data_IF_341286077713
#
_entry.id   IF_341286077713
#
_cell.length_a   1.000
_cell.length_b   1.000
_cell.length_c   1.000
_cell.angle_alpha   90.00
_cell.angle_beta   90.00
_cell.angle_gamma   90.00
#
_symmetry.space_group_name_H-M   'P 1'
#
loop_
_entity.id
_entity.type
_entity.pdbx_description
1 polymer ?
#
# COMPACT_ATOMS: atom_id res chain seq x y z
N UNK A 1 27.46 -28.39 -7.23
CA UNK A 1 26.47 -28.83 -7.34
C UNK A 1 25.92 -28.03 -5.71
N UNK A 2 27.06 -27.43 -4.79
CA UNK A 2 27.05 -26.59 -3.62
C UNK A 2 26.94 -25.41 -3.53
N UNK A 3 27.15 -24.62 -4.23
CA UNK A 3 27.67 -22.95 -4.74
C UNK A 3 25.70 -22.72 -5.08
N UNK A 4 25.20 -23.44 -6.02
CA UNK A 4 24.17 -22.83 -6.37
C UNK A 4 22.80 -23.01 -5.32
N UNK A 5 23.20 -23.72 -4.24
CA UNK A 5 22.37 -23.76 -3.02
C UNK A 5 21.95 -22.67 -2.51
N UNK A 6 22.96 -21.87 -1.90
CA UNK A 6 22.81 -20.77 -0.94
C UNK A 6 22.72 -19.80 -1.18
N UNK A 7 22.41 -19.37 -2.63
CA UNK A 7 21.43 -18.30 -3.30
C UNK A 7 19.96 -18.20 -3.23
N UNK A 8 19.42 -19.53 -2.69
CA UNK A 8 17.52 -19.78 -2.27
C UNK A 8 17.19 -19.50 -1.46
N UNK A 9 18.37 -19.47 0.19
CA UNK A 9 18.24 -18.94 1.24
C UNK A 9 17.99 -16.56 1.35
N UNK A 10 18.29 -16.03 0.31
CA UNK A 10 18.30 -14.71 0.02
C UNK A 10 17.07 -14.26 -0.90
N UNK A 11 15.94 -15.35 -1.01
CA UNK A 11 14.85 -15.13 -2.29
C UNK A 11 13.25 -14.62 -1.18
N UNK A 12 13.16 -13.89 -0.46
CA UNK A 12 12.54 -13.21 -0.14
C UNK A 12 11.58 -11.86 -0.38
N UNK A 13 12.98 -11.63 -1.80
CA UNK A 13 12.09 -10.74 -2.64
C UNK A 13 11.95 -10.93 -3.78
N UNK A 14 10.69 -11.12 -4.21
CA UNK A 14 10.15 -11.43 -5.38
C UNK A 14 9.78 -10.24 -6.78
N UNK A 15 11.17 -9.09 -6.25
CA UNK A 15 10.47 -8.26 -7.67
C UNK A 15 11.83 -7.65 -7.76
N UNK A 16 12.10 -7.06 -8.74
CA UNK A 16 13.32 -6.23 -9.11
C UNK A 16 14.30 -5.77 -8.11
N UNK A 17 15.67 -6.34 -7.69
CA UNK A 17 16.34 -5.66 -6.93
C UNK A 17 16.49 -3.96 -6.43
N UNK A 18 15.71 -4.37 -5.27
CA UNK A 18 15.05 -2.76 -4.25
C UNK A 18 14.30 -1.93 -4.64
N UNK A 19 13.42 -1.45 -3.88
CA UNK A 19 12.54 0.05 -4.20
C UNK A 19 13.39 0.75 -4.03
N UNK A 20 14.71 0.79 -4.28
CA UNK A 20 15.51 1.75 -5.10
C UNK A 20 16.10 1.87 -6.52
N UNK A 21 16.24 1.00 -7.12
CA UNK A 21 16.04 0.64 -8.47
C UNK A 21 15.42 1.92 -9.02
N UNK A 22 15.83 2.19 -10.54
CA UNK A 22 15.15 3.40 -11.37
C UNK A 22 13.72 2.89 -12.05
N UNK A 23 13.63 1.17 -12.34
CA UNK A 23 13.05 0.92 -13.15
C UNK A 23 12.35 -0.13 -11.87
N UNK A 24 11.65 0.28 -10.84
CA UNK A 24 10.72 -0.77 -9.74
C UNK A 24 9.62 -1.06 -9.91
N UNK A 25 8.71 -0.52 -10.72
CA UNK A 25 7.53 -0.75 -11.17
C UNK A 25 7.55 -2.06 -11.73
N UNK A 26 6.52 -3.23 -11.18
CA UNK A 26 6.29 -4.80 -11.88
C UNK A 26 5.08 -4.44 -13.07
N UNK A 27 4.73 -3.51 -13.35
CA UNK A 27 3.32 -3.03 -14.41
C UNK A 27 4.00 -2.28 -15.07
N UNK A 28 5.05 -1.47 -15.02
CA UNK A 28 5.53 -0.27 -16.05
C UNK A 28 6.81 -0.13 -15.74
N UNK A 29 7.33 0.22 -16.85
CA UNK A 29 9.00 0.62 -17.34
C UNK A 29 9.09 1.72 -17.44
N UNK A 30 8.09 3.03 -16.44
CA UNK A 30 8.48 4.21 -16.72
C UNK A 30 9.65 4.45 -15.18
N UNK A 31 10.69 4.97 -15.39
CA UNK A 31 11.44 5.40 -14.37
C UNK A 31 11.01 6.17 -13.29
N UNK A 32 11.75 6.14 -12.41
CA UNK A 32 11.63 6.76 -10.69
C UNK A 32 10.63 8.27 -10.84
N UNK A 33 11.77 8.69 -11.10
CA UNK A 33 11.37 10.44 -11.24
C UNK A 33 10.09 10.73 -12.23
N UNK A 34 9.70 9.41 -13.45
CA UNK A 34 8.47 10.08 -14.12
C UNK A 34 7.55 9.76 -12.91
N UNK A 35 8.00 8.39 -12.47
CA UNK A 35 6.50 7.73 -11.48
C UNK A 35 5.94 8.92 -10.72
N UNK A 36 6.97 9.45 -9.75
CA UNK A 36 6.99 11.02 -9.32
C UNK A 36 5.96 11.60 -9.21
N UNK A 37 5.62 11.45 -10.73
CA UNK A 37 5.39 13.30 -11.22
C UNK A 37 3.88 12.37 -12.25
N UNK A 38 3.88 11.20 -12.10
CA UNK A 38 2.98 10.84 -12.98
C UNK A 38 1.48 10.71 -12.51
N UNK A 39 -0.06 11.01 -12.49
CA UNK A 39 -0.53 11.34 -11.43
C UNK A 39 -1.92 10.22 -12.66
N UNK A 40 -1.54 9.29 -13.56
CA UNK A 40 -2.10 9.14 -14.35
C UNK A 40 -1.73 7.60 -15.06
N UNK A 41 -1.96 6.39 -15.59
CA UNK A 41 -1.46 5.58 -16.09
C UNK A 41 -1.12 5.79 -17.38
N UNK A 42 -0.11 5.14 -18.15
CA UNK A 42 0.61 5.66 -19.63
C UNK A 42 0.95 4.25 -20.25
N UNK A 43 -0.25 4.02 -20.65
CA UNK A 43 -0.53 2.68 -21.10
C UNK A 43 0.79 2.03 -22.64
N UNK A 44 1.13 3.14 -22.94
CA UNK A 44 2.80 2.63 -23.57
C UNK A 44 3.74 2.24 -23.10
N UNK A 45 3.92 3.08 -21.85
CA UNK A 45 5.39 2.55 -20.88
C UNK A 45 4.45 1.29 -20.15
N UNK A 46 3.22 -0.12 -20.43
CA UNK A 46 3.64 -1.00 -19.82
C UNK A 46 4.11 -2.35 -20.15
N UNK A 47 4.61 -2.81 -19.14
CA UNK A 47 5.40 -4.22 -19.41
C UNK A 47 4.25 -5.17 -20.07
N UNK A 48 4.68 -5.57 -21.14
CA UNK A 48 4.44 -6.79 -22.25
C UNK A 48 5.35 -7.91 -22.63
N UNK A 49 5.25 -8.91 -22.66
CA UNK A 49 5.95 -9.83 -23.44
C UNK A 49 7.31 -9.66 -24.51
N UNK A 50 6.58 -8.89 -25.47
CA UNK A 50 7.57 -8.21 -26.32
C UNK A 50 8.24 -7.56 -26.20
N UNK A 51 8.14 -6.31 -24.93
CA UNK A 51 9.57 -5.65 -24.47
C UNK A 51 10.23 -6.19 -23.03
N UNK A 52 9.32 -7.28 -22.67
CA UNK A 52 10.15 -7.77 -21.74
C UNK A 52 11.20 -8.76 -22.39
N UNK A 53 10.98 -9.46 -23.71
CA UNK A 53 12.04 -10.22 -24.35
C UNK A 53 12.70 -9.77 -24.59
N UNK A 54 12.92 -8.15 -25.12
CA UNK A 54 13.78 -7.23 -25.78
C UNK A 54 14.78 -6.35 -24.23
N UNK A 55 13.89 -6.32 -23.47
CA UNK A 55 15.13 -6.06 -22.04
C UNK A 55 16.11 -7.32 -21.95
N UNK A 56 15.52 -8.47 -21.57
CA UNK A 56 16.19 -9.91 -21.84
C UNK A 56 17.03 -10.17 -22.70
N UNK A 57 17.10 -9.78 -23.93
CA UNK A 57 18.10 -10.02 -24.77
C UNK A 57 19.05 -9.24 -24.80
N UNK A 58 18.60 -7.51 -24.45
CA UNK A 58 19.72 -6.41 -24.48
C UNK A 58 20.54 -6.48 -23.20
N UNK A 59 20.43 -7.79 -22.33
CA UNK A 59 20.95 -7.43 -20.85
C UNK A 59 20.75 -6.35 -20.21
N UNK A 60 19.62 -5.81 -20.43
CA UNK A 60 19.69 -4.19 -19.50
C UNK A 60 18.76 -5.07 -17.97
N UNK A 61 20.04 -5.48 -17.27
CA UNK A 61 19.47 -5.64 -15.95
C UNK A 61 18.35 -4.50 -15.65
N UNK A 62 18.94 -3.39 -15.58
CA UNK A 62 18.21 -2.18 -15.01
C UNK A 62 16.58 -2.26 -15.00
N UNK A 63 16.39 -2.89 -16.29
CA UNK A 63 15.08 -3.07 -16.67
C UNK A 63 14.02 -4.09 -16.44
N UNK A 64 15.08 -5.13 -16.04
CA UNK A 64 14.52 -6.51 -15.81
C UNK A 64 13.59 -7.41 -14.89
N UNK A 65 13.13 -7.71 -14.26
CA UNK A 65 12.46 -8.31 -13.74
C UNK A 65 12.70 -10.12 -13.31
N UNK A 66 13.34 -10.02 -12.46
CA UNK A 66 13.66 -11.38 -12.67
C UNK A 66 13.04 -12.03 -11.51
N UNK A 67 12.01 -13.33 -11.75
CA UNK A 67 11.21 -14.06 -10.66
C UNK A 67 12.17 -15.52 -10.80
N UNK A 68 12.58 -16.17 -9.63
CA UNK A 68 13.07 -17.53 -9.70
C UNK A 68 11.72 -18.41 -10.11
N UNK A 69 10.79 -17.85 -10.89
CA UNK A 69 9.89 -18.68 -11.07
C UNK A 69 9.75 -18.51 -13.20
N UNK A 70 10.63 -18.04 -13.39
CA UNK A 70 11.56 -18.06 -14.84
C UNK A 70 11.17 -19.20 -16.03
N UNK A 71 11.09 -20.44 -14.65
CA UNK A 71 11.37 -21.73 -15.22
C UNK A 71 10.03 -22.37 -15.75
N UNK A 72 8.75 -21.94 -14.77
CA UNK A 72 7.68 -22.32 -14.99
C UNK A 72 7.00 -22.02 -16.39
N UNK A 73 6.48 -23.33 -17.12
CA UNK A 73 6.08 -23.16 -18.46
C UNK A 73 4.86 -22.52 -18.09
N UNK A 74 4.11 -22.30 -17.37
CA UNK A 74 2.44 -21.40 -17.91
C UNK A 74 3.15 -20.12 -16.98
N UNK A 75 3.66 -19.96 -16.68
CA UNK A 75 3.97 -18.35 -15.61
C UNK A 75 5.17 -17.76 -16.65
N UNK A 76 4.62 -16.42 -17.03
CA UNK A 76 4.86 -14.96 -17.53
C UNK A 76 4.85 -14.08 -16.24
N UNK A 77 5.78 -13.32 -16.55
CA UNK A 77 6.22 -11.91 -15.30
C UNK A 77 5.54 -11.05 -15.24
N UNK A 78 5.10 -10.42 -17.13
CA UNK A 78 4.30 -9.88 -17.58
C UNK A 78 2.83 -10.05 -17.85
N UNK A 79 2.42 -11.35 -17.77
CA UNK A 79 0.99 -11.73 -17.22
C UNK A 79 0.31 -12.32 -16.12
N UNK A 80 1.49 -12.77 -15.93
CA UNK A 80 0.73 -13.41 -13.64
C UNK A 80 1.13 -12.68 -12.70
N UNK A 81 1.33 -11.45 -12.85
CA UNK A 81 1.52 -10.49 -11.82
C UNK A 81 0.28 -10.45 -10.87
N UNK A 82 0.36 -10.06 -9.61
CA UNK A 82 -0.79 -9.12 -9.09
C UNK A 82 -0.71 -8.31 -7.79
N UNK A 83 -1.45 -7.44 -7.50
CA UNK A 83 -1.38 -6.27 -6.28
C UNK A 83 -1.25 -7.06 -5.08
N UNK A 84 -0.64 -6.52 -4.04
CA UNK A 84 -0.77 -7.03 -2.94
C UNK A 84 -1.23 -6.05 -1.98
N UNK A 85 -2.54 -6.29 -1.38
CA UNK A 85 -3.50 -5.46 -1.02
C UNK A 85 -2.96 -5.29 0.59
N UNK A 86 -2.11 -6.25 1.33
CA UNK A 86 -1.82 -5.69 2.20
C UNK A 86 -1.02 -4.51 2.22
N UNK A 87 0.14 -4.64 1.54
CA UNK A 87 1.01 -3.58 0.98
C UNK A 87 1.04 -2.18 0.15
N UNK A 88 0.22 -2.75 -0.47
CA UNK A 88 -0.06 -1.40 -1.51
C UNK A 88 -1.66 -0.36 -1.22
N UNK A 89 -2.39 -0.96 -0.24
CA UNK A 89 -3.44 -0.73 0.56
C UNK A 89 -3.34 -0.66 2.17
N UNK A 90 -3.00 -1.29 2.81
CA UNK A 90 -3.55 -0.71 4.24
C UNK A 90 -2.29 -1.20 4.77
N UNK A 91 -0.59 -1.36 4.49
CA UNK A 91 0.38 -0.84 4.90
C UNK A 91 0.74 0.74 4.39
N UNK A 92 0.18 0.06 3.05
CA UNK A 92 0.55 1.59 1.99
C UNK A 92 -0.33 2.88 1.84
N UNK A 93 -1.14 2.98 0.71
CA UNK A 93 -1.64 4.31 0.58
C UNK A 93 -2.74 4.66 1.80
N UNK A 94 -3.46 3.59 2.14
CA UNK A 94 -4.79 3.98 3.06
C UNK A 94 -4.38 4.30 4.21
N UNK A 95 -3.06 4.11 4.82
CA UNK A 95 -2.75 4.14 6.09
C UNK A 95 -2.10 5.53 6.34
N UNK A 96 -1.29 5.54 5.07
CA UNK A 96 -0.61 7.53 4.45
C UNK A 96 -1.89 8.48 4.52
N UNK A 97 -2.58 8.47 4.13
CA UNK A 97 -4.09 8.95 3.99
C UNK A 97 -4.63 9.24 5.41
N UNK A 98 -4.90 8.13 5.92
CA UNK A 98 -6.01 7.90 7.34
C UNK A 98 -4.80 8.72 8.60
N UNK A 99 -3.53 8.53 8.66
CA UNK A 99 -2.42 8.98 9.21
C UNK A 99 -2.52 10.98 9.19
N UNK A 100 -2.30 11.00 7.63
CA UNK A 100 -2.78 12.39 7.26
C UNK A 100 -3.97 12.95 7.77
N UNK A 101 -4.96 12.32 7.69
CA UNK A 101 -6.53 13.21 7.80
C UNK A 101 -6.45 13.27 9.25
N UNK A 102 -5.69 11.76 10.54
CA UNK A 102 -5.37 12.25 12.10
C UNK A 102 -4.68 13.34 12.12
N UNK A 103 -3.32 13.32 11.68
CA UNK A 103 -2.87 14.78 11.99
C UNK A 103 -3.43 16.14 11.92
N UNK A 104 -3.99 16.47 10.72
CA UNK A 104 -4.55 17.68 9.98
C UNK A 104 -5.94 17.33 11.30
N UNK A 105 -6.86 16.61 11.61
CA UNK A 105 -8.02 17.23 12.69
C UNK A 105 -7.55 17.26 13.74
N UNK A 106 -6.40 16.68 14.44
CA UNK A 106 -5.89 16.63 15.70
C UNK A 106 -4.74 17.64 16.07
N UNK A 107 -3.92 18.41 15.09
CA UNK A 107 -3.15 19.14 15.57
C UNK A 107 -3.55 20.63 14.76
N UNK A 108 -4.06 20.44 13.27
CA UNK A 108 -4.20 21.47 12.66
C UNK A 108 -5.74 22.27 12.51
N UNK A 109 -6.95 21.39 12.06
CA UNK A 109 -7.93 21.95 12.50
C UNK A 109 -8.47 21.71 13.78
N UNK A 110 -7.63 21.06 14.82
CA UNK A 110 -8.28 20.95 16.26
C UNK A 110 -9.97 20.57 16.56
N UNK A 111 -10.06 20.05 15.82
CA UNK A 111 -11.73 18.94 15.95
C UNK A 111 -11.92 18.18 17.39
N UNK A 112 -10.88 17.20 17.20
CA UNK A 112 -10.88 16.62 18.74
C UNK A 112 -9.18 16.21 19.33
N UNK A 113 -9.07 15.79 20.15
CA UNK A 113 -7.64 15.21 20.58
C UNK A 113 -7.46 13.69 20.52
N UNK A 114 -6.38 13.32 20.30
CA UNK A 114 -5.33 12.10 19.96
C UNK A 114 -6.51 11.35 21.34
N UNK A 115 -6.64 11.49 22.06
CA UNK A 115 -7.52 11.02 23.33
C UNK A 115 -8.78 10.72 23.45
N UNK A 116 -9.42 11.75 22.75
CA UNK A 116 -10.80 11.43 22.14
C UNK A 116 -10.90 10.32 21.12
N UNK A 117 -10.02 10.47 20.50
CA UNK A 117 -9.88 9.22 18.94
C UNK A 117 -9.43 7.99 19.58
N UNK A 118 -8.84 8.01 20.84
CA UNK A 118 -7.99 7.00 21.51
C UNK A 118 -9.36 6.05 22.44
N UNK A 119 -10.36 7.22 23.01
CA UNK A 119 -11.09 6.85 23.54
C UNK A 119 -12.35 6.30 22.61
N UNK A 120 -12.64 7.10 21.56
CA UNK A 120 -13.53 6.32 20.68
C UNK A 120 -13.13 4.83 19.77
N UNK A 121 -11.88 4.20 19.55
CA UNK A 121 -11.10 3.15 19.26
C UNK A 121 -11.40 2.22 20.83
N UNK A 122 -11.28 2.37 21.84
CA UNK A 122 -11.58 1.60 22.85
C UNK A 122 -13.15 1.05 23.13
N UNK A 123 -13.64 1.96 22.99
CA UNK A 123 -15.48 1.98 22.98
C UNK A 123 -16.11 1.56 21.89
N UNK A 124 -15.42 1.42 20.54
CA UNK A 124 -16.07 1.37 19.30
C UNK A 124 -16.56 -0.48 19.36
N UNK A 125 -17.24 -0.57 19.45
CA UNK A 125 -17.72 -2.36 18.89
C UNK A 125 -17.34 -2.73 17.50
N UNK A 126 -16.36 -3.49 17.44
CA UNK A 126 -15.89 -4.50 16.39
C UNK A 126 -16.56 -5.01 15.63
N UNK A 127 -17.45 -5.84 16.92
CA UNK A 127 -18.26 -6.87 16.24
C UNK A 127 -17.37 -8.84 16.58
N UNK A 128 -17.84 -9.47 16.54
CA UNK A 128 -17.45 -11.01 16.70
C UNK A 128 -16.12 -11.20 16.33
N UNK A 129 -16.24 -10.64 14.80
CA UNK A 129 -15.56 -11.35 13.77
C UNK A 129 -14.14 -10.44 13.48
N UNK A 130 -13.97 -9.39 14.06
CA UNK A 130 -12.70 -8.18 14.59
C UNK A 130 -11.89 -9.47 15.56
N UNK A 131 -11.13 -9.83 15.32
CA UNK A 131 -10.47 -9.95 16.28
C UNK A 131 -8.99 -9.13 16.21
N UNK A 132 -8.62 -8.64 15.49
CA UNK A 132 -7.37 -7.71 15.39
C UNK A 132 -7.76 -5.99 15.31
N UNK A 133 -7.89 -5.66 16.52
CA UNK A 133 -8.28 -4.32 16.89
C UNK A 133 -7.04 -3.45 16.87
N UNK A 134 -7.60 -2.43 16.49
CA UNK A 134 -6.32 -1.40 16.11
C UNK A 134 -5.95 -0.88 17.56
N UNK A 135 -4.39 -0.58 17.25
CA UNK A 135 -3.76 -0.61 18.83
C UNK A 135 -3.57 0.99 18.25
N UNK A 136 -3.77 1.42 19.93
CA UNK A 136 -4.12 2.93 19.98
C UNK A 136 -2.89 3.62 20.35
N UNK A 137 -3.06 4.88 19.52
CA UNK A 137 -2.18 5.56 18.69
C UNK A 137 -1.52 6.73 19.30
N UNK A 138 -0.02 6.88 19.53
CA UNK A 138 0.27 7.25 20.75
C UNK A 138 0.30 9.26 20.00
N UNK A 139 0.51 9.90 20.79
CA UNK A 139 0.44 11.30 20.32
C UNK A 139 1.78 11.30 19.76
N UNK A 140 3.48 11.11 20.38
CA UNK A 140 4.72 11.09 19.59
C UNK A 140 4.16 10.14 18.09
N UNK A 141 3.81 9.19 18.14
CA UNK A 141 3.57 8.42 16.30
C UNK A 141 2.67 9.05 15.61
N UNK A 142 1.45 9.79 16.24
CA UNK A 142 1.08 10.85 15.41
C UNK A 142 1.53 12.10 14.80
N UNK A 143 2.32 12.47 15.65
CA UNK A 143 3.03 13.98 15.56
C UNK A 143 4.12 13.28 14.45
N UNK A 144 4.98 13.12 14.61
CA UNK A 144 5.87 12.13 13.47
C UNK A 144 5.44 11.37 12.51
N UNK A 145 3.81 11.50 12.16
CA UNK A 145 3.09 10.61 11.13
C UNK A 145 3.99 9.19 10.97
N UNK A 146 4.49 8.70 12.19
CA UNK A 146 4.45 6.88 11.94
C UNK A 146 3.76 6.25 12.91
N UNK A 147 2.84 5.56 12.91
CA UNK A 147 2.10 4.76 13.29
C UNK A 147 2.59 3.17 12.91
N UNK A 148 2.89 2.38 14.12
CA UNK A 148 3.44 0.98 13.38
C UNK A 148 1.82 0.10 13.82
N UNK A 149 1.42 -0.62 13.21
CA UNK A 149 0.79 -1.57 13.22
C UNK A 149 0.46 -2.63 12.03
N UNK A 150 0.15 -4.13 12.52
CA UNK A 150 -0.14 -4.80 11.69
C UNK A 150 -1.35 -4.51 10.61
N UNK A 151 -0.66 -5.48 9.37
CA UNK A 151 -1.73 -5.36 8.14
C UNK A 151 -3.21 -5.20 8.56
N UNK A 152 -3.31 -6.34 9.28
CA UNK A 152 -5.14 -6.80 9.57
C UNK A 152 -5.49 -5.51 10.60
N UNK A 153 -4.48 -5.29 11.87
CA UNK A 153 -5.24 -3.87 12.84
C UNK A 153 -5.53 -2.35 11.90
N UNK A 154 -4.47 -2.72 10.72
CA UNK A 154 -4.71 -1.15 9.39
C UNK A 154 -5.94 -1.48 8.77
N UNK A 155 -6.32 -2.94 8.23
CA UNK A 155 -7.45 -2.74 7.58
C UNK A 155 -8.46 -3.05 8.42
N UNK A 156 -8.51 -3.12 9.56
CA UNK A 156 -9.54 -2.76 10.93
C UNK A 156 -9.79 -1.23 10.63
N UNK A 157 -8.73 -0.67 11.08
CA UNK A 157 -8.73 0.73 11.10
C UNK A 157 -9.48 1.42 9.62
N UNK A 158 -9.29 0.96 8.82
CA UNK A 158 -9.59 1.73 7.38
C UNK A 158 -10.87 1.57 6.84
N UNK A 159 -11.59 0.34 7.12
CA UNK A 159 -12.99 -0.22 7.27
C UNK A 159 -13.66 0.68 8.47
N UNK A 160 -13.54 1.05 9.57
CA UNK A 160 -14.08 1.64 10.72
C UNK A 160 -13.71 3.32 10.77
N UNK A 161 -12.85 3.72 10.02
CA UNK A 161 -12.46 4.94 10.46
C UNK A 161 -13.89 6.29 10.23
N UNK A 162 -14.59 6.50 9.00
CA UNK A 162 -15.62 7.13 8.87
C UNK A 162 -16.46 6.38 9.92
N UNK A 163 -16.66 5.30 10.43
CA UNK A 163 -17.69 4.83 11.91
C UNK A 163 -17.27 5.34 12.95
N UNK A 164 -16.17 5.44 13.18
CA UNK A 164 -15.25 6.28 14.36
C UNK A 164 -15.34 7.37 14.34
N UNK A 165 -15.07 8.06 13.82
CA UNK A 165 -14.97 9.81 13.44
C UNK A 165 -15.85 10.54 12.88
N UNK A 166 -16.65 9.94 11.47
CA UNK A 166 -17.29 10.77 10.73
C UNK A 166 -18.20 11.60 11.41
N UNK A 167 -18.53 11.18 12.48
CA UNK A 167 -19.68 11.97 13.33
C UNK A 167 -18.79 13.69 13.95
N UNK A 168 -17.90 13.45 14.01
CA UNK A 168 -16.85 14.52 14.65
C UNK A 168 -16.52 15.87 13.33
N UNK A 169 -16.54 15.41 12.14
CA UNK A 169 -15.73 15.80 10.60
C UNK A 169 -17.34 16.99 9.94
N UNK A 170 -17.04 18.50 10.03
CA UNK A 170 -17.93 19.13 9.46
C UNK A 170 -18.38 18.38 8.11
N UNK A 171 -19.54 18.63 7.73
CA UNK A 171 -20.39 18.43 6.66
C UNK A 171 -19.55 18.54 5.49
N UNK A 172 -19.02 19.95 5.68
CA UNK A 172 -18.36 20.85 4.08
C UNK A 172 -16.88 20.71 4.61
N UNK A 173 -16.52 19.39 5.37
CA UNK A 173 -14.75 19.28 5.39
C UNK A 173 -14.01 19.20 4.32
N UNK A 174 -13.22 19.73 3.36
CA UNK A 174 -12.24 19.28 2.28
C UNK A 174 -11.88 18.23 2.25
N UNK A 175 -11.19 17.98 3.28
CA UNK A 175 -10.45 16.91 3.74
C UNK A 175 -10.99 15.40 3.57
N UNK A 176 -12.18 15.02 4.17
CA UNK A 176 -12.69 14.36 4.22
C UNK A 176 -13.00 13.60 2.74
N UNK A 177 -12.88 14.39 1.64
CA UNK A 177 -13.15 13.55 0.23
C UNK A 177 -12.01 12.64 -0.17
N UNK A 178 -10.42 12.81 0.76
CA UNK A 178 -9.17 11.98 0.81
C UNK A 178 -9.93 10.61 1.44
N UNK A 179 -10.38 10.72 2.73
CA UNK A 179 -10.46 9.48 3.41
C UNK A 179 -11.55 8.82 2.35
N UNK A 180 -12.81 9.27 1.86
CA UNK A 180 -14.07 9.06 0.62
C UNK A 180 -13.48 8.17 -0.41
N UNK A 181 -12.60 8.55 -0.51
CA UNK A 181 -11.93 8.27 -1.83
C UNK A 181 -10.58 6.80 -1.60
N UNK A 182 -10.23 7.12 -0.28
CA UNK A 182 -9.47 5.81 0.02
C UNK A 182 -10.43 4.45 0.26
N UNK A 183 -11.48 4.83 1.20
CA UNK A 183 -12.71 3.45 1.71
C UNK A 183 -13.13 3.20 0.43
N UNK A 184 -13.44 3.90 -1.12
CA UNK A 184 -14.23 4.03 -2.50
C UNK A 184 -13.01 2.31 -3.13
N UNK A 185 -12.09 2.80 -2.71
CA UNK A 185 -10.45 2.29 -3.53
C UNK A 185 -10.54 1.18 -2.71
N UNK A 186 -10.61 0.49 -1.35
CA UNK A 186 -10.50 -0.34 -0.86
C UNK A 186 -11.73 -0.77 -0.79
N UNK A 187 -12.51 -0.80 -0.63
CA UNK A 187 -13.93 -1.78 -0.76
C UNK A 187 -13.85 -2.15 -2.62
N UNK A 188 -13.44 -1.13 -3.37
CA UNK A 188 -13.22 -2.01 -4.83
C UNK A 188 -12.68 -3.51 -4.65
N UNK A 189 -11.42 -3.05 -4.03
CA UNK A 189 -10.49 -4.13 -3.96
C UNK A 189 -10.89 -5.51 -3.16
N UNK A 190 -11.64 -5.11 -2.05
CA UNK A 190 -12.27 -6.41 -1.19
C UNK A 190 -13.47 -6.99 -2.00
N UNK A 191 -13.95 -6.36 -3.15
CA UNK A 191 -14.97 -6.87 -3.82
C UNK A 191 -14.65 -7.70 -4.87
N UNK A 192 -13.56 -7.38 -5.38
CA UNK A 192 -12.72 -8.08 -6.54
C UNK A 192 -12.32 -9.53 -6.33
N UNK A 193 -12.32 -10.18 -5.09
CA UNK A 193 -11.45 -11.45 -4.74
C UNK A 193 -12.81 -11.97 -3.65
#
# INVERSE_FOLDING_TARGET
MTEHANNWLRANDWVSQSFRANFYCRFCKCSKDIMQQQGLQNDDSLRNKTNYVNDVTTNNVLKRIVYGTQYLLSFHVTENYSADIAHDIFEGIAMFDIVELLYQYVFISKLFTIDTFNTLLKCFDFGKSNINKTPLISHSNLKSKHINMLCSEAKTLVLYFGLIIGYLIPTDDEYWELYTLTATCTDLFLKAH
#
